data_IF_469826837231
#
_entry.id   IF_469826837231
#
_cell.length_a   1.000
_cell.length_b   1.000
_cell.length_c   1.000
_cell.angle_alpha   90.00
_cell.angle_beta   90.00
_cell.angle_gamma   90.00
#
_symmetry.space_group_name_H-M   'P 1'
#
loop_
_entity.id
_entity.type
_entity.pdbx_description
1 polymer ?
#
# COMPACT_ATOMS: atom_id res chain seq x y z
N UNK A 1 0.59 1.67 -30.73
CA UNK A 1 1.95 1.81 -30.42
C UNK A 1 2.36 2.21 -28.85
N UNK A 2 2.05 3.48 -28.33
CA UNK A 2 1.34 3.97 -27.01
C UNK A 2 0.85 2.94 -25.89
N UNK A 3 -0.03 2.17 -25.93
CA UNK A 3 -0.44 1.11 -25.25
C UNK A 3 0.46 -0.08 -25.09
N UNK A 4 1.08 -0.51 -25.86
CA UNK A 4 2.22 -1.48 -26.36
C UNK A 4 2.96 -1.04 -25.36
N UNK A 5 3.86 0.22 -25.04
CA UNK A 5 4.93 0.63 -24.63
C UNK A 5 4.31 0.49 -23.11
N UNK A 6 3.12 1.16 -22.98
CA UNK A 6 2.80 1.40 -21.41
C UNK A 6 2.15 -0.06 -20.96
N UNK A 7 2.38 -1.26 -21.28
CA UNK A 7 1.98 -2.81 -20.90
C UNK A 7 3.55 -3.09 -20.80
N UNK A 8 4.75 -3.03 -21.93
CA UNK A 8 6.02 -3.06 -21.59
C UNK A 8 6.39 -2.43 -20.05
N UNK A 9 6.46 -0.94 -19.79
CA UNK A 9 6.80 -0.80 -19.26
C UNK A 9 6.76 -1.51 -17.63
N UNK A 10 5.53 -2.48 -17.36
CA UNK A 10 5.67 -2.81 -16.04
C UNK A 10 6.98 -4.18 -15.87
N UNK A 11 6.77 -4.67 -17.23
CA UNK A 11 7.97 -5.77 -17.46
C UNK A 11 9.28 -5.29 -17.39
N UNK A 12 9.20 -3.86 -17.74
CA UNK A 12 11.14 -3.26 -17.46
C UNK A 12 11.16 -3.16 -16.33
N UNK A 13 10.36 -2.53 -15.68
CA UNK A 13 10.57 -2.53 -14.02
C UNK A 13 10.14 -3.38 -13.14
N UNK A 14 10.07 -4.72 -13.31
CA UNK A 14 9.91 -5.63 -13.39
C UNK A 14 11.59 -6.72 -13.00
N UNK A 15 11.79 -6.23 -14.50
CA UNK A 15 12.94 -7.30 -14.43
C UNK A 15 14.00 -5.90 -14.12
N UNK A 16 13.86 -4.69 -14.23
CA UNK A 16 15.25 -3.87 -13.14
C UNK A 16 15.03 -4.43 -11.97
N UNK A 17 14.26 -4.65 -10.98
CA UNK A 17 13.81 -5.12 -10.01
C UNK A 17 14.52 -6.28 -9.47
N UNK A 18 14.09 -7.62 -10.37
CA UNK A 18 14.90 -8.86 -10.23
C UNK A 18 16.13 -8.53 -10.46
N UNK A 19 16.74 -7.98 -11.37
CA UNK A 19 18.27 -7.97 -11.58
C UNK A 19 18.95 -6.80 -10.13
N UNK A 20 18.25 -5.91 -9.63
CA UNK A 20 18.82 -5.20 -8.48
C UNK A 20 18.83 -6.26 -7.29
N UNK A 21 17.67 -7.07 -6.86
CA UNK A 21 17.36 -7.71 -5.67
C UNK A 21 18.91 -9.11 -6.13
N UNK A 22 18.92 -9.33 -7.26
CA UNK A 22 20.10 -10.40 -7.79
C UNK A 22 21.12 -10.04 -7.31
N UNK A 23 21.06 -8.91 -7.61
CA UNK A 23 23.35 -8.02 -7.55
C UNK A 23 23.19 -8.15 -5.92
N UNK A 24 21.72 -7.93 -4.57
CA UNK A 24 22.32 -7.90 -3.39
C UNK A 24 22.43 -9.21 -2.49
N UNK A 25 22.46 -10.62 -3.97
CA UNK A 25 22.83 -11.87 -3.34
C UNK A 25 21.56 -12.24 -2.36
N UNK A 26 20.79 -11.64 -3.05
CA UNK A 26 19.79 -12.43 -1.98
C UNK A 26 18.81 -13.97 -2.69
N UNK A 27 17.95 -14.60 -1.58
CA UNK A 27 17.31 -15.45 -1.84
C UNK A 27 15.98 -15.00 -2.35
N UNK A 28 15.68 -15.03 -3.88
CA UNK A 28 14.53 -14.54 -4.03
C UNK A 28 14.09 -15.90 -5.44
N UNK A 29 12.74 -15.79 -5.10
CA UNK A 29 11.82 -16.77 -5.99
C UNK A 29 11.03 -15.84 -6.93
N UNK A 30 11.49 -15.34 -8.26
CA UNK A 30 10.15 -14.89 -9.44
C UNK A 30 9.47 -15.49 -10.04
N UNK A 31 8.29 -14.51 -10.19
CA UNK A 31 7.36 -15.34 -10.48
C UNK A 31 6.74 -16.44 -10.06
N UNK A 32 6.52 -17.06 -8.90
CA UNK A 32 5.91 -17.79 -7.83
C UNK A 32 4.72 -17.90 -8.48
N UNK A 33 4.03 -19.31 -8.69
CA UNK A 33 2.67 -19.68 -9.36
C UNK A 33 2.34 -20.58 -8.16
N UNK A 34 1.02 -20.28 -7.55
CA UNK A 34 0.47 -20.72 -6.55
C UNK A 34 -0.79 -21.08 -7.02
N UNK A 35 -1.20 -22.53 -7.24
CA UNK A 35 -2.47 -22.95 -7.86
C UNK A 35 -3.27 -23.76 -6.45
N UNK A 36 -4.56 -23.05 -6.20
CA UNK A 36 -5.40 -23.24 -5.58
C UNK A 36 -6.68 -23.42 -6.22
N UNK A 37 -7.69 -24.01 -5.04
CA UNK A 37 -9.22 -24.43 -5.75
C UNK A 37 -9.92 -23.70 -4.24
N UNK A 38 -10.84 -23.08 -4.79
CA UNK A 38 -11.87 -22.15 -3.50
C UNK A 38 -13.42 -22.85 -4.37
N UNK A 39 -14.30 -22.85 -3.54
CA UNK A 39 -15.99 -23.54 -3.57
C UNK A 39 -16.01 -24.14 -5.54
N UNK A 40 -14.91 -25.06 -5.77
CA UNK A 40 -14.79 -25.94 -6.77
C UNK A 40 -13.79 -24.79 -7.98
N UNK A 41 -13.87 -23.60 -8.09
CA UNK A 41 -13.40 -22.83 -8.75
C UNK A 41 -11.76 -22.61 -8.72
N UNK A 42 -11.13 -22.85 -9.94
CA UNK A 42 -9.26 -22.90 -9.98
C UNK A 42 -8.83 -21.38 -9.83
N UNK A 43 -7.97 -21.27 -9.10
CA UNK A 43 -7.27 -20.16 -8.86
C UNK A 43 -6.50 -20.21 -9.12
N UNK A 44 -5.41 -19.12 -9.53
CA UNK A 44 -4.05 -18.90 -10.15
C UNK A 44 -3.41 -17.58 -8.94
N UNK A 45 -1.75 -17.36 -8.01
CA UNK A 45 -1.86 -16.40 -8.03
C UNK A 45 -0.48 -16.66 -8.59
N UNK A 46 0.38 -15.72 -8.94
CA UNK A 46 1.04 -15.03 -9.67
C UNK A 46 2.03 -14.31 -8.47
N UNK A 47 3.43 -14.52 -7.92
CA UNK A 47 3.98 -13.47 -6.85
C UNK A 47 4.96 -12.85 -7.53
N UNK A 48 5.09 -11.42 -7.62
CA UNK A 48 6.60 -11.08 -8.57
C UNK A 48 7.61 -11.76 -8.13
N UNK A 49 7.88 -11.47 -6.45
CA UNK A 49 9.23 -11.54 -5.76
C UNK A 49 8.88 -11.94 -4.23
N UNK A 50 9.32 -13.35 -4.07
CA UNK A 50 9.52 -13.78 -2.62
C UNK A 50 10.36 -13.89 -2.68
N UNK A 51 11.33 -12.85 -1.41
CA UNK A 51 12.70 -13.02 -0.65
C UNK A 51 12.50 -14.32 0.47
N UNK A 52 13.44 -14.90 0.67
CA UNK A 52 13.25 -15.83 1.19
C UNK A 52 14.79 -15.99 2.32
N UNK A 53 14.48 -15.86 3.52
CA UNK A 53 15.65 -16.48 4.78
C UNK A 53 15.46 -17.42 5.44
N UNK A 54 16.20 -18.38 5.08
CA UNK A 54 15.96 -19.50 6.06
C UNK A 54 16.33 -19.59 7.63
N UNK A 55 16.25 -21.15 8.08
CA UNK A 55 16.68 -20.88 9.86
C UNK A 55 18.04 -20.44 9.81
N UNK A 56 18.37 -19.88 10.73
CA UNK A 56 17.72 -19.49 12.00
C UNK A 56 16.73 -18.64 11.86
N UNK A 57 16.61 -17.41 10.80
CA UNK A 57 15.81 -16.34 10.65
C UNK A 57 14.44 -16.50 9.99
N UNK A 58 14.08 -17.63 9.40
CA UNK A 58 13.00 -17.79 9.09
C UNK A 58 11.52 -16.66 8.43
N UNK A 59 12.16 -15.61 7.63
CA UNK A 59 11.68 -14.65 6.79
C UNK A 59 11.31 -14.82 5.06
N UNK A 60 9.94 -14.34 5.77
CA UNK A 60 9.77 -14.66 4.47
C UNK A 60 9.27 -13.40 3.36
N UNK A 61 9.48 -12.32 2.60
CA UNK A 61 8.93 -11.27 2.03
C UNK A 61 8.22 -11.07 0.78
N UNK A 62 7.01 -11.30 0.49
CA UNK A 62 6.53 -10.67 -0.61
C UNK A 62 6.47 -9.32 -1.19
N UNK A 63 6.93 -8.98 -2.36
CA UNK A 63 7.34 -7.88 -3.23
C UNK A 63 6.47 -7.57 -4.24
N UNK A 64 5.17 -7.23 -4.09
CA UNK A 64 4.64 -6.93 -5.83
C UNK A 64 5.02 -5.71 -5.98
N UNK A 65 5.24 -5.60 -7.34
CA UNK A 65 5.84 -4.08 -8.36
C UNK A 65 4.63 -4.20 -8.98
N UNK A 66 4.65 -2.40 -8.36
CA UNK A 66 3.15 -1.41 -9.96
C UNK A 66 4.22 -0.49 -10.23
N UNK A 67 3.77 -0.32 -12.04
CA UNK A 67 4.57 0.67 -12.65
C UNK A 67 3.35 1.67 -12.82
N UNK A 68 3.63 3.23 -12.67
CA UNK A 68 2.50 3.87 -12.33
C UNK A 68 3.45 5.30 -13.29
N UNK A 69 2.61 6.12 -13.89
CA UNK A 69 3.13 7.61 -14.04
C UNK A 69 3.65 8.61 -12.62
N UNK A 70 2.88 7.96 -11.69
CA UNK A 70 2.70 9.01 -10.57
C UNK A 70 2.79 8.35 -9.15
N UNK A 71 3.38 8.37 -8.53
CA UNK A 71 3.48 7.99 -7.68
C UNK A 71 1.99 8.18 -6.52
N UNK A 72 1.62 6.82 -6.15
CA UNK A 72 0.15 7.46 -5.23
C UNK A 72 0.92 7.43 -3.55
N UNK A 73 -0.36 8.79 -2.98
CA UNK A 73 -0.21 9.04 -1.45
C UNK A 73 -0.63 7.48 -0.96
N UNK A 74 -1.79 6.51 -1.31
CA UNK A 74 -2.08 5.46 -0.62
C UNK A 74 -2.08 4.79 -1.60
N UNK A 75 -2.08 3.20 -0.98
CA UNK A 75 -2.11 2.16 -2.46
C UNK A 75 -3.53 1.38 -2.75
N UNK A 76 -4.20 1.53 -4.03
CA UNK A 76 -5.03 1.44 -4.64
C UNK A 76 -5.78 -0.04 -4.02
N UNK A 77 -6.76 0.33 -3.37
CA UNK A 77 -7.63 -1.24 -3.04
C UNK A 77 -6.99 -2.57 -3.29
N UNK A 78 -7.45 -2.38 -5.51
CA UNK A 78 -6.88 -3.78 -5.50
C UNK A 78 -5.85 -4.17 -5.80
N UNK A 79 -4.78 -3.03 -4.84
CA UNK A 79 -3.47 -3.69 -5.09
C UNK A 79 -3.23 -4.31 -3.48
N UNK A 80 -4.19 -3.61 -2.36
CA UNK A 80 -4.10 -4.56 -1.48
C UNK A 80 -4.64 -5.65 -1.42
N UNK A 81 -6.48 -5.97 -1.66
CA UNK A 81 -6.53 -6.64 -1.74
C UNK A 81 -6.00 -8.09 -2.69
N UNK A 82 -5.08 -7.53 -3.77
CA UNK A 82 -4.39 -8.89 -4.45
C UNK A 82 -3.07 -9.33 -3.44
N UNK A 83 -2.32 -7.95 -2.82
CA UNK A 83 -1.06 -8.22 -1.99
C UNK A 83 -1.79 -9.55 -0.20
N UNK A 84 -3.34 -8.86 -0.16
CA UNK A 84 -3.71 -9.80 1.22
C UNK A 84 -4.35 -11.38 0.53
N UNK A 85 -4.38 -11.29 -1.20
CA UNK A 85 -4.29 -12.65 -1.74
C UNK A 85 -3.67 -13.57 -1.15
N UNK A 86 -2.07 -12.81 -1.87
CA UNK A 86 -1.20 -13.55 -2.08
C UNK A 86 -0.41 -14.17 -0.93
N UNK A 87 -0.58 -13.09 -0.16
CA UNK A 87 0.22 -13.74 1.32
C UNK A 87 -0.62 -14.79 1.96
N UNK A 88 -1.90 -14.82 2.15
CA UNK A 88 -3.00 -15.49 2.55
C UNK A 88 -3.12 -16.63 1.74
N UNK A 89 -2.75 -16.62 0.24
CA UNK A 89 -2.36 -17.91 -0.28
C UNK A 89 -0.97 -18.56 -0.01
N UNK A 90 -0.19 -17.85 -0.06
CA UNK A 90 0.99 -18.53 0.34
C UNK A 90 1.07 -18.99 1.89
N UNK A 91 0.35 -18.63 2.97
CA UNK A 91 0.14 -18.97 4.01
C UNK A 91 -0.60 -20.49 4.37
N UNK A 92 -2.17 -20.29 3.76
CA UNK A 92 -2.74 -21.49 3.66
C UNK A 92 -2.09 -22.38 3.15
N UNK A 93 -1.59 -22.28 1.84
CA UNK A 93 -0.85 -23.31 0.78
C UNK A 93 0.63 -23.73 1.53
N UNK A 94 1.03 -23.18 2.21
CA UNK A 94 2.46 -23.30 2.77
C UNK A 94 2.83 -25.17 2.40
N UNK A 95 2.24 -25.88 3.35
CA UNK A 95 2.57 -27.50 3.18
C UNK A 95 1.94 -28.52 2.23
N UNK A 96 0.86 -27.95 1.16
CA UNK A 96 0.76 -28.28 0.18
C UNK A 96 1.34 -28.41 -1.08
N UNK A 97 1.06 -29.11 -2.11
CA UNK A 97 1.83 -29.00 -3.37
C UNK A 97 1.37 -27.96 -4.48
N UNK A 98 1.34 -27.54 -4.29
CA UNK A 98 0.43 -26.29 -5.44
C UNK A 98 1.19 -25.09 -5.50
N UNK A 99 2.23 -25.20 -5.65
CA UNK A 99 3.27 -24.48 -5.68
C UNK A 99 4.41 -24.48 -7.15
N UNK A 100 4.51 -23.69 -7.80
CA UNK A 100 4.81 -24.01 -9.52
C UNK A 100 6.08 -22.64 -9.51
N UNK A 101 7.26 -22.78 -9.90
CA UNK A 101 8.37 -22.11 -10.76
C UNK A 101 8.64 -22.19 -12.02
N UNK A 102 8.86 -20.98 -12.66
CA UNK A 102 8.98 -20.89 -14.39
C UNK A 102 10.52 -20.36 -14.14
N UNK A 103 11.66 -20.69 -15.00
CA UNK A 103 11.85 -19.66 -15.62
C UNK A 103 11.68 -18.33 -16.60
N UNK A 104 12.61 -17.58 -16.52
CA UNK A 104 12.72 -16.22 -17.49
C UNK A 104 11.59 -16.42 -18.86
N UNK A 105 12.51 -17.80 -19.30
CA UNK A 105 11.99 -18.21 -20.49
C UNK A 105 10.57 -19.17 -20.54
N UNK A 106 10.24 -18.86 -19.46
CA UNK A 106 8.63 -19.75 -19.63
C UNK A 106 9.01 -21.42 -18.96
N UNK A 107 10.55 -22.24 -19.18
CA UNK A 107 10.61 -23.37 -19.05
C UNK A 107 10.27 -23.34 -17.17
N UNK A 108 9.17 -24.78 -17.67
CA UNK A 108 9.13 -25.32 -16.15
C UNK A 108 10.34 -26.06 -15.23
N UNK A 109 10.39 -25.33 -14.18
CA UNK A 109 11.56 -25.60 -13.69
C UNK A 109 11.02 -26.79 -12.26
N UNK A 110 10.17 -26.12 -11.10
CA UNK A 110 9.24 -27.16 -10.75
C UNK A 110 8.06 -27.01 -10.72
N UNK A 111 7.36 -28.31 -10.45
CA UNK A 111 5.67 -28.35 -10.48
C UNK A 111 5.13 -29.01 -9.03
N UNK A 112 4.28 -28.50 -8.47
CA UNK A 112 3.44 -29.15 -7.29
C UNK A 112 4.09 -29.24 -6.12
N UNK A 113 5.19 -28.28 -5.78
CA UNK A 113 5.93 -28.50 -4.80
C UNK A 113 5.10 -27.82 -3.34
N UNK A 114 5.54 -28.58 -1.93
CA UNK A 114 5.31 -27.69 -0.82
C UNK A 114 6.40 -26.35 -1.06
N UNK A 115 5.93 -25.23 -0.61
CA UNK A 115 6.44 -24.33 -0.20
C UNK A 115 8.04 -24.34 0.22
N UNK A 116 7.89 -24.93 1.82
CA UNK A 116 9.96 -25.61 2.05
C UNK A 116 10.24 -26.31 1.16
N UNK A 117 10.13 -27.74 0.44
CA UNK A 117 10.53 -28.87 -0.44
C UNK A 117 11.07 -27.26 -1.70
N UNK A 118 10.10 -26.15 -1.89
CA UNK A 118 10.40 -25.67 -3.44
C UNK A 118 11.62 -25.00 -2.86
N UNK A 119 11.48 -24.10 -2.04
CA UNK A 119 12.96 -23.18 -1.38
C UNK A 119 14.28 -23.87 -1.37
N UNK A 120 13.76 -25.35 -0.50
CA UNK A 120 15.23 -26.13 -0.43
C UNK A 120 16.03 -26.53 -1.45
N UNK A 121 15.35 -27.28 -2.48
CA UNK A 121 15.70 -27.64 -3.56
C UNK A 121 15.94 -26.61 -4.62
N UNK A 122 15.77 -25.04 -4.74
CA UNK A 122 15.95 -24.02 -5.61
C UNK A 122 16.82 -23.44 -5.10
N UNK A 123 16.83 -22.36 -4.05
CA UNK A 123 18.02 -22.24 -2.90
C UNK A 123 18.87 -22.59 -2.20
N UNK A 124 18.27 -23.56 -1.50
CA UNK A 124 18.78 -24.41 -0.85
C UNK A 124 18.86 -24.33 0.62
N UNK A 125 17.65 -23.27 0.90
CA UNK A 125 17.27 -23.11 2.54
C UNK A 125 16.56 -23.99 2.88
N UNK A 126 16.66 -24.60 4.00
CA UNK A 126 15.65 -24.96 5.01
C UNK A 126 14.46 -23.69 5.68
N UNK A 127 13.48 -24.58 5.42
CA UNK A 127 12.26 -23.86 6.01
C UNK A 127 11.69 -24.39 6.97
N UNK A 128 10.52 -23.89 8.03
CA UNK A 128 9.41 -24.38 8.82
C UNK A 128 8.74 -25.34 8.77
N UNK A 129 8.38 -26.28 8.47
CA UNK A 129 7.22 -27.37 8.70
C UNK A 129 5.62 -26.02 8.44
N UNK A 130 5.49 -25.01 9.38
CA UNK A 130 4.33 -24.50 8.93
C UNK A 130 4.79 -23.37 8.67
N UNK A 131 3.99 -22.35 8.68
CA UNK A 131 3.40 -21.41 7.85
C UNK A 131 3.56 -20.38 9.49
N UNK A 132 2.91 -20.44 10.86
CA UNK A 132 3.38 -20.00 11.74
C UNK A 132 4.60 -19.68 12.29
N UNK A 133 5.50 -20.58 12.34
CA UNK A 133 6.89 -20.51 12.42
C UNK A 133 7.75 -19.47 11.53
N UNK A 134 7.48 -19.11 10.85
CA UNK A 134 7.83 -17.83 9.57
C UNK A 134 7.36 -17.03 10.19
N UNK A 135 8.08 -15.52 9.82
CA UNK A 135 8.24 -14.18 10.01
C UNK A 135 7.37 -13.77 8.44
N UNK A 136 6.23 -13.50 8.70
CA UNK A 136 5.63 -12.98 6.66
C UNK A 136 4.90 -11.73 6.60
N UNK A 137 5.34 -10.73 5.80
CA UNK A 137 5.17 -10.17 5.51
C UNK A 137 5.31 -9.53 3.54
N UNK A 138 4.23 -8.79 3.42
CA UNK A 138 3.66 -8.23 2.07
C UNK A 138 4.11 -6.70 1.96
N UNK A 139 4.46 -6.90 0.77
CA UNK A 139 5.13 -5.31 0.46
C UNK A 139 4.46 -5.08 -0.95
N UNK A 140 3.81 -4.05 -1.19
CA UNK A 140 3.67 -3.22 -2.35
C UNK A 140 4.88 -2.19 -3.14
N UNK A 141 5.44 -2.72 -4.02
CA UNK A 141 6.46 -1.33 -4.75
C UNK A 141 5.93 -0.53 -5.93
N UNK A 142 5.60 0.62 -5.62
CA UNK A 142 5.19 1.62 -6.70
C UNK A 142 6.25 1.85 -7.18
N UNK A 143 6.16 1.89 -8.80
CA UNK A 143 8.00 2.58 -9.76
C UNK A 143 7.18 3.36 -10.11
N UNK A 144 7.98 4.92 -10.61
CA UNK A 144 7.64 5.75 -11.50
C UNK A 144 9.12 5.89 -12.40
N UNK A 145 9.16 6.55 -13.48
CA UNK A 145 10.50 7.10 -13.76
C UNK A 145 11.29 7.61 -13.32
N UNK A 146 11.03 8.09 -11.98
CA UNK A 146 11.94 9.29 -11.11
C UNK A 146 11.90 8.94 -10.01
N UNK A 147 11.05 8.01 -9.29
CA UNK A 147 10.81 7.89 -7.89
C UNK A 147 10.57 6.07 -7.81
N UNK A 148 10.77 6.14 -6.37
CA UNK A 148 10.05 4.63 -5.29
C UNK A 148 9.38 4.64 -4.76
N UNK A 149 8.48 3.64 -3.90
CA UNK A 149 7.62 4.08 -2.94
C UNK A 149 7.29 2.94 -2.41
N UNK A 150 7.40 2.47 -1.50
CA UNK A 150 7.05 1.14 -0.96
C UNK A 150 6.17 1.62 0.04
N UNK A 151 5.32 0.20 0.29
CA UNK A 151 3.98 0.34 1.53
C UNK A 151 4.46 -0.98 2.15
N UNK A 152 3.91 -1.08 3.32
CA UNK A 152 3.63 -2.30 3.87
C UNK A 152 4.40 -1.83 5.44
N UNK A 153 4.94 -2.86 5.91
CA UNK A 153 4.49 -4.40 5.99
C UNK A 153 2.68 -4.67 6.36
N UNK A 154 2.50 -5.29 5.06
CA UNK A 154 1.21 -6.20 4.99
C UNK A 154 1.27 -7.55 5.91
N UNK A 155 0.42 -7.71 6.82
CA UNK A 155 0.77 -9.26 6.99
C UNK A 155 -0.74 -10.03 6.98
N UNK A 156 -1.03 -11.21 7.52
CA UNK A 156 -1.89 -12.38 6.98
C UNK A 156 -3.31 -11.54 7.73
N UNK A 157 -4.11 -11.36 6.72
CA UNK A 157 -5.77 -11.20 7.27
C UNK A 157 -6.31 -11.95 6.40
N UNK A 158 -7.32 -13.25 7.08
CA UNK A 158 -8.43 -14.08 6.80
C UNK A 158 -9.51 -13.28 6.15
N UNK A 159 -9.86 -12.63 6.39
CA UNK A 159 -11.16 -11.61 6.57
C UNK A 159 -10.60 -10.91 4.90
N UNK A 160 -9.46 -10.24 4.56
CA UNK A 160 -8.90 -10.18 3.22
C UNK A 160 -8.74 -11.45 2.20
N UNK A 161 -8.19 -12.13 2.42
CA UNK A 161 -8.05 -13.84 1.84
C UNK A 161 -9.73 -14.28 1.25
N UNK A 162 -10.34 -14.26 2.64
CA UNK A 162 -11.57 -14.91 1.96
C UNK A 162 -12.22 -13.86 0.96
N UNK A 163 -12.18 -12.27 1.34
CA UNK A 163 -13.19 -11.47 0.17
C UNK A 163 -12.29 -11.55 -0.94
N UNK A 164 -10.98 -11.96 -1.26
CA UNK A 164 -9.93 -12.17 -2.61
C UNK A 164 -10.40 -13.50 -3.20
N UNK A 165 -11.05 -14.65 -2.39
CA UNK A 165 -11.47 -15.69 -3.25
C UNK A 165 -12.59 -15.44 -3.92
N UNK A 166 -13.45 -15.21 -2.49
CA UNK A 166 -15.50 -15.23 -2.96
C UNK A 166 -14.99 -14.22 -4.44
N UNK A 167 -14.65 -13.41 -4.06
CA UNK A 167 -14.35 -12.26 -5.61
C UNK A 167 -14.12 -13.23 -6.64
N UNK A 168 -13.36 -14.12 -6.70
CA UNK A 168 -12.53 -14.86 -7.88
C UNK A 168 -13.76 -15.76 -8.25
N UNK A 169 -14.31 -16.77 -7.15
CA UNK A 169 -14.82 -17.55 -6.79
C UNK A 169 -16.52 -16.95 -7.75
N UNK A 170 -16.88 -16.03 -8.10
CA UNK A 170 -17.92 -15.11 -8.26
C UNK A 170 -18.01 -14.52 -9.38
N UNK A 171 -16.60 -14.10 -9.66
CA UNK A 171 -16.26 -13.68 -11.22
C UNK A 171 -16.59 -15.18 -12.35
N UNK A 172 -15.89 -16.23 -12.14
CA UNK A 172 -15.77 -17.21 -12.60
C UNK A 172 -17.16 -17.80 -12.68
N UNK A 173 -17.49 -18.02 -12.09
CA UNK A 173 -19.59 -18.03 -11.62
C UNK A 173 -20.00 -17.70 -12.82
N UNK A 174 -19.95 -16.25 -12.81
CA UNK A 174 -20.86 -15.16 -13.58
C UNK A 174 -20.13 -15.31 -15.22
N UNK A 175 -18.80 -15.67 -15.43
CA UNK A 175 -18.45 -16.05 -16.87
C UNK A 175 -18.70 -16.99 -17.10
N UNK A 176 -18.76 -18.42 -16.20
CA UNK A 176 -18.99 -19.46 -17.01
C UNK A 176 -20.52 -19.70 -17.20
N UNK A 177 -21.81 -19.28 -16.06
CA UNK A 177 -22.75 -19.10 -16.58
C UNK A 177 -23.31 -18.10 -18.16
N UNK A 178 -22.32 -17.15 -18.12
CA UNK A 178 -22.88 -16.38 -19.39
C UNK A 178 -22.12 -16.88 -20.72
N UNK A 179 -20.99 -17.76 -20.48
CA UNK A 179 -20.30 -18.63 -21.84
C UNK A 179 -21.13 -19.59 -22.27
N UNK A 180 -21.97 -20.59 -21.29
CA UNK A 180 -23.01 -21.16 -21.09
C UNK A 180 -24.98 -20.69 -21.82
N UNK A 181 -24.92 -18.91 -21.69
CA UNK A 181 -25.91 -18.70 -22.02
C UNK A 181 -26.71 -18.67 -21.05
N UNK A 182 -26.62 -19.10 -19.87
CA UNK A 182 -27.12 -18.67 -18.94
C UNK A 182 -27.64 -17.68 -17.90
N UNK A 183 -26.56 -16.76 -18.32
CA UNK A 183 -26.54 -15.31 -17.86
C UNK A 183 -26.01 -14.22 -19.14
N UNK A 184 -26.71 -13.22 -19.44
CA UNK A 184 -26.32 -11.98 -20.55
C UNK A 184 -25.62 -10.86 -19.68
N UNK A 185 -25.16 -10.62 -20.17
CA UNK A 185 -23.91 -9.13 -19.61
C UNK A 185 -24.89 -8.31 -18.59
N UNK A 186 -26.25 -8.17 -19.16
CA UNK A 186 -26.90 -6.99 -18.86
C UNK A 186 -27.74 -7.14 -17.44
N UNK A 187 -27.86 -9.09 -17.24
CA UNK A 187 -27.62 -9.53 -15.75
C UNK A 187 -26.49 -9.36 -15.02
N UNK A 188 -25.28 -9.77 -15.45
CA UNK A 188 -24.39 -9.57 -15.03
C UNK A 188 -24.53 -7.85 -13.77
N UNK A 189 -24.60 -8.50 -12.59
CA UNK A 189 -24.64 -7.26 -11.59
C UNK A 189 -23.18 -6.58 -11.01
N UNK A 190 -23.09 -5.32 -11.65
CA UNK A 190 -22.28 -4.38 -11.56
C UNK A 190 -21.72 -4.54 -10.08
N UNK A 191 -20.84 -5.32 -9.46
CA UNK A 191 -20.28 -5.44 -8.24
C UNK A 191 -21.26 -5.88 -7.05
N UNK A 192 -21.87 -6.28 -6.34
CA UNK A 192 -22.67 -6.35 -5.48
C UNK A 192 -21.02 -6.70 -4.21
N UNK A 193 -21.06 -5.81 -3.53
CA UNK A 193 -20.24 -5.02 -2.45
C UNK A 193 -18.37 -4.89 -2.61
N UNK A 194 -17.69 -5.27 -1.94
CA UNK A 194 -16.28 -4.09 -2.79
C UNK A 194 -15.86 -5.14 -4.09
N UNK A 195 -15.51 -3.90 -4.76
CA UNK A 195 -14.41 -4.20 -6.22
C UNK A 195 -14.01 -3.61 -6.10
N UNK A 196 -12.42 -4.25 -6.73
CA UNK A 196 -11.34 -3.77 -6.75
C UNK A 196 -11.10 -2.25 -7.34
N UNK A 197 -11.87 -2.59 -8.34
CA UNK A 197 -12.18 -1.45 -9.90
C UNK A 197 -13.07 -0.13 -8.87
N UNK A 198 -13.45 -0.09 -7.92
CA UNK A 198 -14.42 0.81 -7.79
C UNK A 198 -14.15 1.77 -7.18
N UNK A 199 -12.75 1.95 -7.07
CA UNK A 199 -12.04 3.30 -6.98
C UNK A 199 -11.92 4.04 -8.14
N UNK A 200 -11.83 3.78 -9.38
CA UNK A 200 -11.79 4.36 -10.40
C UNK A 200 -12.85 4.26 -11.17
N UNK A 201 -14.55 4.19 -10.72
CA UNK A 201 -15.46 3.87 -11.22
C UNK A 201 -15.77 5.30 -10.96
N UNK A 202 -16.28 6.27 -12.12
CA UNK A 202 -16.59 7.48 -12.40
C UNK A 202 -18.34 7.23 -11.62
N UNK A 203 -18.58 6.11 -11.50
CA UNK A 203 -20.37 6.58 -10.72
C UNK A 203 -20.37 5.32 -9.49
N UNK A 204 -19.35 5.61 -9.09
CA UNK A 204 -18.93 5.26 -7.70
C UNK A 204 -19.20 6.13 -6.54
N UNK A 205 -19.96 7.05 -6.57
CA UNK A 205 -20.26 8.03 -5.74
C UNK A 205 -22.27 7.85 -5.86
N UNK A 206 -22.85 7.08 -7.09
CA UNK A 206 -24.17 7.51 -7.00
C UNK A 206 -24.53 5.44 -7.56
N UNK A 207 -23.72 5.08 -7.46
CA UNK A 207 -23.29 3.60 -7.72
C UNK A 207 -24.92 2.87 -6.82
N UNK A 208 -25.85 2.05 -7.67
CA UNK A 208 -26.71 1.70 -6.88
C UNK A 208 -26.47 0.58 -6.10
N UNK A 209 -25.44 -0.11 -6.09
CA UNK A 209 -24.90 -1.06 -5.58
C UNK A 209 -24.62 -1.12 -3.91
N UNK A 210 -24.68 0.06 -3.58
CA UNK A 210 -24.11 0.38 -2.19
C UNK A 210 -25.98 1.25 -2.04
N UNK A 211 -26.69 -0.20 -1.45
CA UNK A 211 -27.79 -0.15 -0.61
C UNK A 211 -27.58 0.78 0.79
N UNK A 212 -28.10 1.07 1.54
CA UNK A 212 -28.09 2.26 2.59
C UNK A 212 -27.67 1.00 3.56
N UNK A 213 -26.61 0.47 4.35
CA UNK A 213 -26.36 -0.31 5.30
C UNK A 213 -26.53 -1.54 5.15
N UNK A 214 -24.79 -1.96 4.92
CA UNK A 214 -24.75 -4.05 4.41
C UNK A 214 -23.81 -4.23 6.41
N UNK A 215 -24.80 -4.85 6.06
CA UNK A 215 -24.44 -5.83 7.30
C UNK A 215 -23.53 -7.01 7.20
N UNK A 216 -22.54 -6.80 8.00
CA UNK A 216 -21.26 -7.55 7.67
C UNK A 216 -20.67 -7.52 9.22
N UNK A 217 -21.20 -8.70 9.52
CA UNK A 217 -20.63 -8.87 11.57
C UNK A 217 -19.03 -9.92 11.07
N UNK A 218 -18.54 -10.42 9.99
CA UNK A 218 -17.00 -10.54 10.03
C UNK A 218 -16.47 -9.68 10.08
N UNK A 219 -16.85 -8.47 10.20
CA UNK A 219 -16.09 -7.34 10.07
C UNK A 219 -15.70 -6.66 11.11
N UNK A 220 -16.72 -6.86 12.10
CA UNK A 220 -16.55 -6.73 13.55
C UNK A 220 -15.42 -6.61 14.59
N UNK A 221 -14.59 -7.70 14.66
CA UNK A 221 -13.27 -7.63 15.67
C UNK A 221 -12.33 -6.90 15.08
N UNK A 222 -12.19 -6.81 13.64
CA UNK A 222 -11.40 -5.61 13.18
C UNK A 222 -11.61 -4.00 13.18
N UNK A 223 -12.99 -4.19 13.54
CA UNK A 223 -13.50 -2.49 13.45
C UNK A 223 -13.06 -2.19 15.20
N UNK A 224 -13.62 -3.36 16.30
CA UNK A 224 -13.22 -3.02 17.58
C UNK A 224 -11.79 -3.18 17.49
N UNK A 225 -10.66 -3.33 16.92
CA UNK A 225 -9.21 -3.48 16.93
C UNK A 225 -8.86 -2.02 16.55
N UNK A 226 -9.48 -1.72 15.57
CA UNK A 226 -9.10 -0.30 15.01
C UNK A 226 -9.72 0.77 16.13
N UNK A 227 -11.10 0.88 16.72
CA UNK A 227 -11.37 1.12 17.22
C UNK A 227 -10.59 1.54 18.35
N UNK A 228 -10.08 0.85 19.22
CA UNK A 228 -8.62 0.70 20.24
C UNK A 228 -7.60 1.02 20.02
N UNK A 229 -7.27 0.66 19.00
CA UNK A 229 -6.42 1.76 18.43
C UNK A 229 -6.11 3.13 18.60
N UNK A 230 -7.15 3.35 17.65
CA UNK A 230 -7.36 4.78 17.43
C UNK A 230 -7.49 5.56 18.82
N UNK A 231 -8.06 5.09 19.79
CA UNK A 231 -8.56 5.01 21.02
C UNK A 231 -7.10 5.30 22.19
N UNK A 232 -6.10 4.84 21.76
CA UNK A 232 -5.26 4.29 22.07
C UNK A 232 -3.86 5.82 22.10
N UNK A 233 -4.07 5.81 19.87
CA UNK A 233 -2.99 6.95 19.69
C UNK A 233 -3.21 8.21 20.41
N UNK A 234 -4.33 8.63 20.37
CA UNK A 234 -5.24 9.79 20.82
C UNK A 234 -4.77 9.87 22.55
N UNK A 235 -5.18 9.09 23.18
CA UNK A 235 -4.06 8.59 24.59
C UNK A 235 -2.54 9.29 24.70
N UNK A 236 -2.33 8.71 23.75
CA UNK A 236 -0.97 8.97 23.79
C UNK A 236 -0.51 10.07 22.98
N UNK A 237 -0.97 10.56 21.86
CA UNK A 237 -1.09 12.13 21.44
C UNK A 237 -0.95 13.15 22.40
N UNK A 238 -2.09 13.14 23.30
CA UNK A 238 -2.28 13.35 24.95
C UNK A 238 -1.27 13.29 25.59
N UNK A 239 -0.81 12.26 25.84
CA UNK A 239 0.26 12.61 26.94
C UNK A 239 1.73 13.46 26.51
N UNK A 240 2.11 12.77 24.82
CA UNK A 240 3.10 13.42 24.16
C UNK A 240 2.96 14.81 24.18
N UNK A 241 1.69 15.92 23.82
CA UNK A 241 0.92 17.20 24.04
C UNK A 241 1.52 17.45 25.57
N UNK A 242 1.40 17.08 26.74
CA UNK A 242 1.61 16.89 27.54
C UNK A 242 3.34 17.28 28.64
N UNK A 243 3.51 16.18 27.72
CA UNK A 243 5.24 16.27 27.99
C UNK A 243 5.95 17.34 27.35
N UNK A 244 5.40 17.95 25.86
CA UNK A 244 6.07 18.68 25.12
C UNK A 244 5.71 20.14 25.70
N UNK A 245 4.53 20.40 26.20
CA UNK A 245 4.36 21.71 26.98
C UNK A 245 5.35 21.58 28.07
N UNK A 246 5.32 20.61 29.00
CA UNK A 246 6.29 20.73 30.40
C UNK A 246 7.68 21.35 29.63
N UNK A 247 7.62 20.38 28.73
CA UNK A 247 9.88 20.68 28.31
C UNK A 247 9.98 22.26 27.68
N UNK A 248 8.84 22.61 26.76
CA UNK A 248 8.67 23.84 26.73
C UNK A 248 8.92 24.83 27.62
N UNK A 249 7.93 25.03 29.07
CA UNK A 249 8.20 25.47 30.25
C UNK A 249 9.63 25.33 30.79
N UNK A 250 10.12 24.32 30.61
CA UNK A 250 11.72 24.16 31.34
C UNK A 250 12.40 24.66 30.27
N UNK A 251 12.19 24.62 29.02
CA UNK A 251 13.23 25.41 28.03
C UNK A 251 13.13 27.07 28.44
N UNK A 252 11.89 27.75 28.52
CA UNK A 252 11.31 29.18 28.56
C UNK A 252 12.46 29.04 30.28
N UNK A 253 12.10 28.36 31.51
CA UNK A 253 12.80 28.95 32.28
C UNK A 253 14.27 29.01 32.39
N UNK A 254 14.83 27.73 31.46
CA UNK A 254 16.58 27.87 31.27
C UNK A 254 17.34 29.15 31.12
N UNK A 255 16.70 29.87 30.82
CA UNK A 255 16.72 31.46 29.95
C UNK A 255 17.90 30.97 28.78
N UNK A 256 17.80 29.82 28.17
CA UNK A 256 18.75 29.58 26.72
C UNK A 256 17.62 30.15 25.59
N UNK A 257 18.17 30.39 24.43
CA UNK A 257 18.07 30.18 23.34
C UNK A 257 18.62 28.70 22.55
N UNK A 258 19.09 28.27 23.07
CA UNK A 258 19.94 26.82 22.67
C UNK A 258 19.64 25.75 23.13
N UNK A 259 20.29 24.70 23.17
CA UNK A 259 19.76 23.47 23.26
C UNK A 259 20.16 23.27 24.58
N UNK A 260 19.27 22.77 25.42
CA UNK A 260 19.43 21.85 26.43
C UNK A 260 19.81 20.70 26.69
N UNK A 261 21.01 20.43 27.72
CA UNK A 261 21.37 19.24 27.47
C UNK A 261 20.88 18.45 28.90
N UNK A 262 20.38 17.04 28.73
CA UNK A 262 20.26 16.50 30.18
C UNK A 262 21.02 14.94 29.98
N UNK A 263 22.05 14.80 29.48
CA UNK A 263 22.83 13.68 29.48
C UNK A 263 22.90 12.70 27.94
N UNK A 264 21.61 12.55 28.30
CA UNK A 264 21.39 11.38 27.10
C UNK A 264 20.36 11.83 25.93
N UNK A 265 19.79 12.98 25.85
CA UNK A 265 18.95 13.58 25.59
C UNK A 265 19.54 14.88 25.34
N UNK A 266 19.05 15.95 24.32
CA UNK A 266 19.36 17.17 24.33
C UNK A 266 17.63 18.08 23.54
N UNK A 267 17.31 18.96 24.19
CA UNK A 267 15.77 19.72 23.13
C UNK A 267 16.38 20.91 23.42
N UNK A 268 15.69 21.25 22.55
CA UNK A 268 15.77 23.08 22.10
C UNK A 268 14.21 23.62 21.49
N UNK A 269 13.79 24.85 21.85
CA UNK A 269 13.15 25.56 21.34
C UNK A 269 13.39 26.29 19.76
N UNK A 270 12.73 26.32 18.69
CA UNK A 270 12.86 27.33 17.58
C UNK A 270 11.46 27.63 16.82
N UNK A 271 11.54 28.24 16.39
CA UNK A 271 10.35 29.43 15.97
C UNK A 271 10.28 28.71 14.23
N UNK A 272 9.36 28.06 13.84
CA UNK A 272 9.21 27.76 12.56
C UNK A 272 8.32 28.62 11.89
N UNK A 273 8.71 28.36 10.73
CA UNK A 273 7.25 29.69 9.57
C UNK A 273 6.33 28.51 9.78
N UNK A 274 5.10 29.62 9.63
CA UNK A 274 3.55 28.84 9.61
C UNK A 274 3.71 28.18 7.57
N UNK A 275 3.05 27.27 7.84
CA UNK A 275 2.71 26.43 6.74
C UNK A 275 2.10 27.49 5.55
N UNK A 276 2.25 27.41 5.13
CA UNK A 276 2.03 28.70 3.24
C UNK A 276 0.66 27.85 3.06
N UNK A 277 -0.42 28.10 3.06
CA UNK A 277 -1.86 27.50 2.59
C UNK A 277 -2.21 28.86 1.20
N UNK A 278 -2.87 28.40 0.40
CA UNK A 278 -3.49 28.76 -1.11
C UNK A 278 -5.07 29.35 -0.64
N UNK A 279 -5.07 30.75 -0.57
CA UNK A 279 -6.59 31.51 0.02
C UNK A 279 -7.49 31.28 -1.47
N UNK A 280 -8.20 29.80 -1.70
CA UNK A 280 -8.87 30.30 -2.31
C UNK A 280 -9.94 31.05 -3.13
N UNK A 281 -10.60 31.78 -1.99
CA UNK A 281 -11.11 33.15 -2.05
C UNK A 281 -10.81 34.16 -2.69
N UNK A 282 -9.85 34.47 -2.08
CA UNK A 282 -8.88 35.77 -2.53
C UNK A 282 -8.09 35.45 -4.34
N UNK A 283 -8.02 34.01 -4.18
CA UNK A 283 -7.43 33.48 -5.82
C UNK A 283 -9.04 33.72 -7.24
N UNK A 284 -9.90 33.79 -6.28
CA UNK A 284 -11.23 33.35 -7.22
C UNK A 284 -11.60 35.29 -7.08
N UNK A 285 -11.34 35.83 -6.52
CA UNK A 285 -11.82 37.20 -6.36
C UNK A 285 -10.26 37.97 -7.40
N UNK A 286 -9.32 37.88 -7.32
CA UNK A 286 -8.20 38.41 -8.16
C UNK A 286 -8.60 37.71 -9.55
N UNK A 287 -8.84 36.67 -9.66
CA UNK A 287 -8.82 36.17 -10.85
C UNK A 287 -10.69 36.45 -11.62
N UNK A 288 -11.42 36.94 -10.95
CA UNK A 288 -12.40 37.31 -11.27
C UNK A 288 -12.33 38.73 -11.94
N UNK A 289 -11.75 39.43 -11.55
CA UNK A 289 -11.20 40.92 -11.26
C UNK A 289 -10.16 40.66 -12.71
N UNK A 290 -9.53 40.20 -13.06
CA UNK A 290 -8.67 39.91 -14.03
C UNK A 290 -9.58 39.67 -15.20
N UNK A 291 -10.38 38.99 -15.38
CA UNK A 291 -11.58 38.52 -16.13
C UNK A 291 -12.41 39.36 -16.92
N UNK A 292 -12.51 40.34 -15.86
CA UNK A 292 -13.25 41.72 -16.26
C UNK A 292 -12.61 42.63 -16.95
N UNK A 293 -11.19 42.45 -16.47
CA UNK A 293 -10.44 43.65 -17.87
C UNK A 293 -10.04 42.99 -18.74
N UNK A 294 -10.89 43.11 -19.86
CA UNK A 294 -10.66 42.77 -20.98
C UNK A 294 -9.34 43.40 -21.98
N UNK A 295 -8.34 41.99 -21.70
CA UNK A 295 -7.26 42.77 -22.45
C UNK A 295 -6.00 41.96 -21.48
N UNK A 296 -6.20 40.60 -21.45
CA UNK A 296 -4.73 39.68 -20.85
C UNK A 296 -3.36 40.33 -21.74
N UNK A 297 -3.19 41.13 -20.82
CA UNK A 297 -1.45 41.28 -20.77
C UNK A 297 -0.70 39.84 -20.13
N UNK A 298 0.74 39.82 -20.35
CA UNK A 298 1.44 38.74 -19.34
C UNK A 298 0.87 38.64 -18.03
N UNK A 299 0.18 37.82 -17.52
CA UNK A 299 -0.35 37.80 -16.34
C UNK A 299 0.72 37.09 -15.75
N UNK A 300 1.57 38.12 -14.99
CA UNK A 300 2.40 36.96 -14.26
C UNK A 300 1.76 36.59 -12.33
N UNK A 301 1.55 35.10 -12.58
CA UNK A 301 0.95 33.80 -12.04
C UNK A 301 1.19 33.88 -10.66
N UNK A 302 3.11 34.28 -10.83
CA UNK A 302 3.69 34.15 -9.28
C UNK A 302 3.14 35.11 -8.52
N UNK A 303 3.30 36.33 -8.88
CA UNK A 303 3.10 37.72 -7.96
C UNK A 303 1.75 37.43 -7.85
N UNK A 304 0.49 36.71 -8.61
CA UNK A 304 -1.05 35.99 -7.99
C UNK A 304 -1.10 35.40 -6.69
N UNK A 305 -0.11 34.16 -7.51
CA UNK A 305 0.09 32.92 -6.00
C UNK A 305 0.30 33.81 -4.67
N UNK A 306 1.18 34.77 -4.76
CA UNK A 306 2.16 35.31 -3.86
C UNK A 306 0.98 36.42 -3.02
N UNK A 307 -0.26 36.64 -3.69
CA UNK A 307 -0.86 37.28 -3.03
C UNK A 307 -2.04 36.50 -2.63
N UNK A 308 -2.48 35.28 -3.17
CA UNK A 308 -3.20 34.82 -2.61
C UNK A 308 -2.68 33.59 -1.49
N UNK A 309 -1.30 33.51 -1.26
CA UNK A 309 -1.40 32.63 -0.28
C UNK A 309 -1.01 33.24 1.32
N UNK A 310 -1.79 32.58 2.46
CA UNK A 310 -2.10 32.93 3.37
C UNK A 310 -0.93 32.04 4.42
N UNK A 311 0.32 33.04 4.52
CA UNK A 311 1.09 31.84 6.34
C UNK A 311 0.58 31.87 7.17
N UNK A 312 0.49 30.64 7.43
CA UNK A 312 -0.18 30.07 8.99
C UNK A 312 0.69 30.99 9.82
N UNK A 313 0.27 31.22 10.69
CA UNK A 313 1.19 31.54 12.49
C UNK A 313 2.04 30.82 12.34
N UNK A 314 3.31 31.41 12.82
CA UNK A 314 4.73 30.74 13.55
C UNK A 314 3.86 30.34 14.41
N UNK A 315 5.03 28.79 14.46
CA UNK A 315 4.73 27.73 16.23
C UNK A 315 6.29 27.64 16.53
N UNK A 316 6.04 27.31 17.70
CA UNK A 316 6.82 26.52 18.39
C UNK A 316 7.35 25.48 17.69
N UNK A 317 8.53 25.02 17.44
CA UNK A 317 8.94 23.60 17.55
C UNK A 317 9.83 23.05 18.19
N UNK A 318 9.52 21.83 19.46
CA UNK A 318 10.22 21.33 19.93
C UNK A 318 10.95 20.38 19.57
N UNK A 319 12.82 20.47 18.98
CA UNK A 319 13.70 19.64 18.53
C UNK A 319 14.70 18.56 19.59
N UNK A 320 14.00 17.46 19.84
CA UNK A 320 15.20 16.02 20.49
C UNK A 320 15.59 15.12 19.96
N UNK A 321 16.80 15.23 20.33
CA UNK A 321 17.83 14.35 19.69
C UNK A 321 18.74 13.39 20.56
N UNK A 322 18.91 12.50 20.58
CA UNK A 322 19.86 11.36 21.51
C UNK A 322 21.49 12.84 21.49
N UNK A 323 22.78 12.27 22.38
CA UNK A 323 23.91 12.43 22.55
C UNK A 323 24.35 11.45 22.40
N UNK A 324 25.22 11.59 21.08
CA UNK A 324 26.24 10.37 20.55
C UNK A 324 27.13 10.27 21.92
#
# INVERSE_FOLDING_TARGET
LERLLTLQRGHWFESGVGQALASLGLHVLSQLEISWQHQGVPIKAHLDFVLVWGAPVNAIRILEVKSTDKLPDTPHDSHLLQLHGQIGLLTKAWSKPVFSLRAEDGTLLYEKMTFPQLCRDHLGLQLPATAAEASMEAWLLCLSMKEVKAFGPYGFNQAMLDTALDHAAQLWGDLTAHRAGNLSLSQVTCAQGFYPLCSYCEYNGDCPKFPQGVHMPQWEPALEKLAALKEQRTALDNEIKEMETVLKLVHRQSGTRDWVDTGKYRFRMSVAAGRSTLNREALHEELAAIFRFEGLGDIDVDALLARCERMGAPFERLTISPIN
#
